data_IF_360318299990
#
_entry.id   IF_360318299990
#
_cell.length_a   1.000
_cell.length_b   1.000
_cell.length_c   1.000
_cell.angle_alpha   90.00
_cell.angle_beta   90.00
_cell.angle_gamma   90.00
#
_symmetry.space_group_name_H-M   'P 1'
#
loop_
_entity.id
_entity.type
_entity.pdbx_description
1 polymer ?
2 non-polymer ?
3 non-polymer ?
4 water ?
#
# COMPACT_ATOMS: atom_id res chain seq x y z
N UNK A 9 -12.05 7.77 -11.44
CA UNK A 9 -11.20 6.91 -12.26
C UNK A 9 -9.75 6.94 -11.80
N UNK A 10 -9.00 5.89 -12.14
CA UNK A 10 -7.61 5.74 -11.75
C UNK A 10 -6.63 5.88 -12.90
N UNK A 11 -7.03 5.51 -14.11
CA UNK A 11 -6.13 5.40 -15.23
C UNK A 11 -6.00 6.59 -16.14
N UNK A 12 -6.73 7.68 -15.86
CA UNK A 12 -6.74 8.86 -16.73
C UNK A 12 -6.05 10.06 -16.11
N UNK A 13 -5.17 9.85 -15.14
CA UNK A 13 -4.54 10.94 -14.43
C UNK A 13 -3.26 11.40 -15.14
N UNK A 14 -3.06 12.71 -15.19
CA UNK A 14 -1.86 13.30 -15.77
C UNK A 14 -0.63 12.85 -14.97
N UNK A 15 0.45 12.50 -15.68
CA UNK A 15 1.69 12.07 -15.06
C UNK A 15 2.85 12.97 -15.48
N UNK A 16 3.96 12.85 -14.75
CA UNK A 16 5.15 13.68 -14.96
C UNK A 16 5.66 13.61 -16.40
N UNK A 17 5.52 12.44 -17.04
CA UNK A 17 6.00 12.27 -18.40
C UNK A 17 5.12 12.99 -19.43
N UNK A 18 3.94 13.47 -19.04
CA UNK A 18 3.06 14.23 -19.92
C UNK A 18 3.27 15.74 -19.83
N UNK A 19 4.04 16.22 -18.86
CA UNK A 19 4.21 17.65 -18.64
C UNK A 19 5.27 18.20 -19.59
N UNK A 20 4.89 19.23 -20.37
CA UNK A 20 5.74 19.78 -21.42
C UNK A 20 6.62 20.93 -20.95
N UNK A 21 6.11 21.81 -20.08
CA UNK A 21 6.81 23.04 -19.71
C UNK A 21 7.42 22.88 -18.32
N UNK A 22 8.72 22.58 -18.26
CA UNK A 22 9.45 22.37 -17.02
C UNK A 22 10.62 23.33 -16.85
N UNK A 23 11.32 23.67 -17.93
CA UNK A 23 12.51 24.51 -17.83
C UNK A 23 12.19 25.86 -17.20
N UNK A 24 12.95 26.24 -16.17
CA UNK A 24 12.75 27.48 -15.48
C UNK A 24 11.60 27.51 -14.49
N UNK A 25 10.87 26.41 -14.31
CA UNK A 25 9.76 26.33 -13.37
C UNK A 25 10.25 26.02 -11.95
N UNK A 26 9.52 26.54 -10.97
CA UNK A 26 9.65 26.10 -9.59
C UNK A 26 8.69 24.94 -9.37
N UNK A 27 9.22 23.74 -9.15
CA UNK A 27 8.41 22.52 -9.08
C UNK A 27 8.31 22.04 -7.63
N UNK A 28 7.09 21.98 -7.11
CA UNK A 28 6.82 21.47 -5.77
C UNK A 28 6.46 19.98 -5.87
N UNK A 29 7.16 19.14 -5.10
CA UNK A 29 7.00 17.68 -5.17
C UNK A 29 6.65 17.15 -3.78
N UNK A 30 5.48 16.51 -3.66
CA UNK A 30 5.11 15.81 -2.43
C UNK A 30 5.68 14.39 -2.48
N UNK A 31 6.56 14.06 -1.53
CA UNK A 31 7.21 12.76 -1.49
C UNK A 31 6.89 12.02 -0.19
N UNK A 32 7.14 10.71 -0.20
CA UNK A 32 6.98 9.84 0.96
C UNK A 32 8.37 9.59 1.56
N UNK A 33 8.67 10.31 2.65
CA UNK A 33 9.93 10.20 3.39
C UNK A 33 9.68 9.73 4.82
N UNK A 34 8.61 8.96 5.04
CA UNK A 34 8.29 8.47 6.40
C UNK A 34 9.14 7.25 6.74
N UNK A 35 10.43 7.51 6.99
CA UNK A 35 11.41 6.45 7.24
C UNK A 35 11.75 6.39 8.72
N UNK A 36 12.15 5.22 9.25
CA UNK A 36 12.56 5.17 10.67
C UNK A 36 13.90 5.85 10.87
N UNK A 37 13.98 6.69 11.90
CA UNK A 37 15.18 7.45 12.24
C UNK A 37 15.50 7.19 13.71
N UNK A 38 16.76 6.89 14.02
CA UNK A 38 17.19 6.61 15.38
C UNK A 38 18.38 7.48 15.72
N UNK A 39 18.15 8.49 16.57
CA UNK A 39 19.12 9.52 16.94
C UNK A 39 19.94 10.00 15.74
N UNK A 40 19.22 10.47 14.72
CA UNK A 40 19.82 11.09 13.55
C UNK A 40 20.27 10.13 12.46
N UNK A 41 20.08 8.83 12.63
CA UNK A 41 20.52 7.83 11.66
C UNK A 41 19.29 7.16 11.05
N UNK A 42 19.30 7.06 9.72
CA UNK A 42 18.21 6.41 8.98
C UNK A 42 18.62 4.96 8.72
N UNK A 43 17.78 4.02 9.14
CA UNK A 43 18.13 2.61 9.06
C UNK A 43 17.65 1.93 7.80
N UNK A 44 16.76 2.56 7.04
CA UNK A 44 16.23 1.98 5.81
C UNK A 44 16.03 3.14 4.84
N UNK A 45 16.83 3.17 3.78
CA UNK A 45 16.81 4.26 2.81
C UNK A 45 16.00 3.95 1.56
N UNK A 46 15.26 2.83 1.53
CA UNK A 46 14.53 2.43 0.34
C UNK A 46 13.60 3.53 -0.18
N UNK A 47 12.85 4.17 0.73
CA UNK A 47 11.90 5.19 0.27
C UNK A 47 12.61 6.41 -0.29
N UNK A 48 13.83 6.70 0.18
CA UNK A 48 14.57 7.83 -0.36
C UNK A 48 15.11 7.51 -1.75
N UNK A 49 15.72 6.33 -1.89
CA UNK A 49 16.20 5.88 -3.20
C UNK A 49 15.06 5.87 -4.22
N UNK A 50 13.84 5.54 -3.78
CA UNK A 50 12.69 5.46 -4.68
C UNK A 50 12.34 6.79 -5.34
N UNK A 51 12.75 7.92 -4.76
CA UNK A 51 12.41 9.21 -5.36
C UNK A 51 13.38 9.67 -6.44
N UNK A 52 14.50 8.96 -6.62
CA UNK A 52 15.51 9.44 -7.55
C UNK A 52 15.00 9.61 -8.99
N UNK A 53 14.17 8.72 -9.54
CA UNK A 53 13.70 8.96 -10.93
C UNK A 53 12.94 10.27 -11.11
N UNK A 54 12.06 10.64 -10.17
CA UNK A 54 11.34 11.90 -10.27
C UNK A 54 12.30 13.09 -10.20
N UNK A 55 13.23 13.06 -9.24
CA UNK A 55 14.18 14.15 -9.08
C UNK A 55 15.07 14.30 -10.31
N UNK A 56 15.59 13.17 -10.82
CA UNK A 56 16.47 13.24 -12.00
C UNK A 56 15.75 13.81 -13.22
N UNK A 57 14.48 13.43 -13.42
CA UNK A 57 13.75 13.93 -14.57
C UNK A 57 13.60 15.45 -14.51
N UNK A 58 13.26 15.98 -13.34
CA UNK A 58 13.09 17.42 -13.19
C UNK A 58 14.41 18.15 -13.37
N UNK A 59 15.51 17.58 -12.85
CA UNK A 59 16.82 18.19 -13.04
C UNK A 59 17.19 18.25 -14.52
N UNK A 60 17.07 17.13 -15.23
CA UNK A 60 17.48 17.06 -16.62
C UNK A 60 16.64 17.99 -17.51
N UNK A 61 15.36 18.15 -17.19
CA UNK A 61 14.48 19.02 -17.96
C UNK A 61 14.64 20.50 -17.59
N UNK A 62 15.52 20.84 -16.66
CA UNK A 62 15.88 22.23 -16.42
C UNK A 62 15.04 22.99 -15.42
N UNK A 63 14.38 22.30 -14.48
CA UNK A 63 13.62 22.99 -13.45
C UNK A 63 14.49 24.02 -12.75
N UNK A 64 13.93 25.22 -12.48
CA UNK A 64 14.69 26.23 -11.73
C UNK A 64 14.90 25.80 -10.29
N UNK A 65 13.89 25.24 -9.64
CA UNK A 65 14.00 24.75 -8.27
C UNK A 65 13.18 23.48 -8.12
N UNK A 66 13.72 22.52 -7.38
CA UNK A 66 13.04 21.27 -7.06
C UNK A 66 12.78 21.28 -5.56
N UNK A 67 11.53 21.51 -5.18
CA UNK A 67 11.15 21.81 -3.80
C UNK A 67 10.36 20.63 -3.25
N UNK A 68 10.94 19.92 -2.29
CA UNK A 68 10.34 18.71 -1.73
C UNK A 68 9.63 18.99 -0.41
N UNK A 69 8.40 18.47 -0.27
CA UNK A 69 7.63 18.54 0.98
C UNK A 69 7.22 17.12 1.37
N UNK A 70 7.21 16.84 2.68
CA UNK A 70 6.98 15.47 3.16
C UNK A 70 6.66 15.50 4.66
N UNK A 71 6.56 14.30 5.26
CA UNK A 71 6.40 14.17 6.71
C UNK A 71 7.09 12.90 7.20
N UNK A 72 7.36 12.87 8.51
CA UNK A 72 7.80 11.66 9.18
C UNK A 72 7.38 11.71 10.64
N UNK A 73 7.38 10.54 11.28
CA UNK A 73 7.18 10.47 12.72
C UNK A 73 5.78 10.86 13.17
N UNK A 74 5.69 11.34 14.41
CA UNK A 74 4.42 11.63 15.07
C UNK A 74 4.43 12.99 15.77
N UNK A 75 4.68 14.09 15.05
CA UNK A 75 4.68 15.40 15.74
C UNK A 75 3.32 15.86 16.21
N UNK A 76 2.24 15.38 15.60
CA UNK A 76 0.85 15.70 16.01
C UNK A 76 0.51 17.20 15.97
N UNK A 77 1.08 17.93 15.02
CA UNK A 77 0.69 19.31 14.82
C UNK A 77 1.43 20.34 15.63
N UNK A 78 2.58 19.99 16.20
CA UNK A 78 3.48 20.95 16.83
C UNK A 78 4.89 20.69 16.32
N UNK A 79 5.76 21.68 16.52
CA UNK A 79 7.16 21.59 16.11
C UNK A 79 7.90 20.71 17.12
N UNK A 80 8.18 19.47 16.73
CA UNK A 80 8.85 18.49 17.58
C UNK A 80 10.10 18.02 16.84
N UNK A 81 11.26 18.57 17.21
CA UNK A 81 12.50 18.33 16.49
C UNK A 81 12.98 16.88 16.57
N UNK A 82 12.39 16.04 17.43
CA UNK A 82 12.69 14.62 17.34
C UNK A 82 12.33 14.08 15.96
N UNK A 83 11.35 14.69 15.30
CA UNK A 83 10.88 14.25 13.98
C UNK A 83 11.25 15.24 12.88
N UNK A 84 12.38 15.94 13.03
CA UNK A 84 12.86 16.81 11.96
C UNK A 84 13.26 15.98 10.75
N UNK A 85 13.08 16.55 9.55
CA UNK A 85 13.50 15.90 8.32
C UNK A 85 14.96 16.17 7.96
N UNK A 86 15.69 16.96 8.77
CA UNK A 86 17.09 17.27 8.49
C UNK A 86 17.94 16.07 8.07
N UNK A 87 17.95 14.93 8.79
CA UNK A 87 18.81 13.82 8.36
C UNK A 87 18.46 13.26 6.99
N UNK A 88 17.19 13.38 6.56
CA UNK A 88 16.81 12.90 5.24
C UNK A 88 17.50 13.73 4.15
N UNK A 89 17.62 15.05 4.36
CA UNK A 89 18.28 15.90 3.38
C UNK A 89 19.74 15.48 3.18
N UNK A 90 20.42 15.09 4.27
CA UNK A 90 21.81 14.65 4.16
C UNK A 90 21.91 13.34 3.39
N UNK A 91 21.04 12.37 3.71
CA UNK A 91 21.06 11.09 2.99
C UNK A 91 20.74 11.28 1.52
N UNK A 92 19.71 12.08 1.21
CA UNK A 92 19.37 12.32 -0.19
C UNK A 92 20.52 12.97 -0.94
N UNK A 93 21.21 13.93 -0.30
CA UNK A 93 22.34 14.56 -0.95
C UNK A 93 23.46 13.58 -1.29
N UNK A 94 23.74 12.66 -0.38
CA UNK A 94 24.74 11.64 -0.66
C UNK A 94 24.35 10.76 -1.84
N UNK A 95 23.06 10.40 -1.94
CA UNK A 95 22.59 9.59 -3.07
C UNK A 95 22.63 10.37 -4.38
N UNK A 96 22.37 11.67 -4.35
CA UNK A 96 22.35 12.48 -5.57
C UNK A 96 23.73 12.92 -6.02
N UNK A 97 24.71 12.97 -5.12
CA UNK A 97 26.01 13.53 -5.45
C UNK A 97 26.07 15.04 -5.42
N UNK A 98 25.15 15.69 -4.72
CA UNK A 98 25.15 17.15 -4.60
C UNK A 98 24.46 17.53 -3.29
N UNK A 99 24.75 18.73 -2.82
CA UNK A 99 24.16 19.21 -1.56
C UNK A 99 22.68 19.51 -1.74
N UNK A 100 21.88 19.08 -0.76
CA UNK A 100 20.45 19.38 -0.67
C UNK A 100 20.27 20.41 0.44
N UNK A 101 19.67 21.54 0.10
CA UNK A 101 19.41 22.59 1.08
C UNK A 101 18.22 22.22 1.95
N UNK A 102 18.39 22.30 3.28
CA UNK A 102 17.33 22.01 4.24
C UNK A 102 16.84 23.30 4.90
N UNK A 103 15.53 23.55 4.84
CA UNK A 103 14.93 24.74 5.44
C UNK A 103 14.09 24.36 6.65
N UNK A 104 14.08 25.26 7.65
CA UNK A 104 13.52 24.98 8.97
C UNK A 104 12.00 25.05 9.02
N UNK A 105 11.33 25.53 7.98
CA UNK A 105 9.87 25.58 7.93
C UNK A 105 9.46 25.22 6.51
N UNK A 106 8.14 25.17 6.26
CA UNK A 106 7.62 24.81 4.94
C UNK A 106 6.72 25.86 4.31
N UNK A 107 6.47 26.99 4.99
CA UNK A 107 5.61 28.06 4.47
C UNK A 107 6.14 29.41 4.95
N UNK A 108 5.80 30.46 4.20
CA UNK A 108 5.99 31.81 4.67
C UNK A 108 7.02 32.57 3.86
N UNK A 109 7.11 33.86 4.18
CA UNK A 109 7.96 34.77 3.41
C UNK A 109 9.44 34.44 3.55
N UNK A 110 9.89 34.01 4.72
CA UNK A 110 11.30 33.67 4.87
C UNK A 110 11.66 32.42 4.07
N UNK A 111 10.76 31.43 4.03
CA UNK A 111 10.99 30.24 3.22
C UNK A 111 11.12 30.62 1.74
N UNK A 112 10.23 31.49 1.26
CA UNK A 112 10.29 31.91 -0.15
C UNK A 112 11.61 32.59 -0.47
N UNK A 113 12.07 33.48 0.41
CA UNK A 113 13.34 34.17 0.17
C UNK A 113 14.51 33.20 0.12
N UNK A 114 14.49 32.18 1.00
CA UNK A 114 15.56 31.20 0.99
C UNK A 114 15.53 30.34 -0.27
N UNK A 115 14.33 30.01 -0.76
CA UNK A 115 14.21 29.26 -2.01
C UNK A 115 14.77 30.07 -3.17
N UNK A 116 14.42 31.36 -3.23
CA UNK A 116 14.89 32.18 -4.35
C UNK A 116 16.41 32.39 -4.30
N UNK A 117 16.99 32.43 -3.10
CA UNK A 117 18.44 32.60 -2.97
C UNK A 117 19.23 31.36 -3.39
N UNK A 118 18.60 30.18 -3.37
CA UNK A 118 19.30 28.93 -3.66
C UNK A 118 19.75 28.88 -5.12
N UNK A 119 20.75 28.04 -5.37
CA UNK A 119 21.32 27.87 -6.71
C UNK A 119 20.28 27.33 -7.68
N UNK A 120 20.32 27.84 -8.93
CA UNK A 120 19.44 27.35 -9.99
C UNK A 120 19.63 25.85 -10.21
N UNK A 121 18.52 25.14 -10.45
CA UNK A 121 18.49 23.71 -10.76
C UNK A 121 18.80 22.82 -9.56
N UNK A 122 18.74 23.36 -8.34
CA UNK A 122 19.08 22.62 -7.12
C UNK A 122 17.84 22.05 -6.42
N UNK A 123 18.10 21.19 -5.43
CA UNK A 123 17.09 20.44 -4.69
C UNK A 123 17.02 20.98 -3.27
N UNK A 124 15.79 21.23 -2.78
CA UNK A 124 15.54 21.84 -1.48
C UNK A 124 14.51 20.96 -0.76
N UNK A 125 14.76 20.62 0.49
CA UNK A 125 13.81 19.87 1.32
C UNK A 125 13.32 20.77 2.44
N UNK A 126 11.99 20.92 2.53
CA UNK A 126 11.36 21.74 3.57
C UNK A 126 11.04 20.88 4.80
N UNK A 127 10.86 21.56 5.94
CA UNK A 127 10.63 20.85 7.20
C UNK A 127 9.26 20.16 7.21
N UNK A 128 9.18 19.08 7.99
CA UNK A 128 8.01 18.23 8.25
C UNK A 128 6.68 18.98 8.19
N UNK A 129 5.82 18.62 7.24
CA UNK A 129 4.51 19.27 7.11
C UNK A 129 3.68 19.11 8.37
N UNK A 130 3.80 17.99 9.05
CA UNK A 130 2.95 17.69 10.21
C UNK A 130 3.37 18.44 11.47
N UNK A 131 4.39 19.30 11.40
CA UNK A 131 4.59 20.28 12.45
C UNK A 131 3.44 21.28 12.51
N UNK A 132 2.66 21.39 11.43
CA UNK A 132 1.52 22.30 11.37
C UNK A 132 0.24 21.50 11.54
N UNK A 133 -0.63 21.95 12.47
CA UNK A 133 -1.90 21.27 12.69
C UNK A 133 -2.74 21.26 11.43
N UNK A 134 -2.50 22.21 10.52
CA UNK A 134 -3.31 22.35 9.30
C UNK A 134 -3.05 21.26 8.27
N UNK A 135 -1.93 20.53 8.36
CA UNK A 135 -1.69 19.44 7.40
C UNK A 135 -2.69 18.31 7.60
N UNK A 136 -2.76 17.73 8.80
CA UNK A 136 -3.72 16.68 9.09
C UNK A 136 -5.10 17.23 9.43
N UNK A 137 -5.18 18.49 9.88
CA UNK A 137 -6.42 19.12 10.28
C UNK A 137 -6.72 19.01 11.75
N UNK A 138 -6.00 18.17 12.48
CA UNK A 138 -6.25 17.86 13.88
C UNK A 138 -4.92 17.54 14.52
N UNK A 139 -4.86 17.69 15.84
CA UNK A 139 -3.62 17.39 16.54
C UNK A 139 -3.82 17.49 18.04
N UNK A 140 -2.71 17.56 18.75
CA UNK A 140 -2.73 17.60 20.21
C UNK A 140 -1.54 18.44 20.66
N UNK A 141 -1.79 19.44 21.51
CA UNK A 141 -0.74 20.35 21.93
C UNK A 141 0.19 19.70 22.96
N UNK A 142 1.22 20.45 23.38
CA UNK A 142 2.23 19.89 24.26
C UNK A 142 1.63 19.43 25.59
N UNK A 143 0.66 20.18 26.11
CA UNK A 143 0.00 19.82 27.36
C UNK A 143 -0.95 18.63 27.20
N UNK A 144 -1.18 18.17 25.97
CA UNK A 144 -2.02 17.02 25.72
C UNK A 144 -3.47 17.32 25.44
N UNK A 145 -3.82 18.57 25.16
CA UNK A 145 -5.18 18.91 24.82
C UNK A 145 -5.37 18.83 23.31
N UNK A 146 -6.54 18.35 22.89
CA UNK A 146 -6.85 18.24 21.47
C UNK A 146 -6.94 19.63 20.85
N UNK A 147 -6.39 19.76 19.65
CA UNK A 147 -6.52 20.99 18.88
C UNK A 147 -7.07 20.63 17.50
N UNK A 148 -7.82 21.56 16.93
CA UNK A 148 -8.45 21.38 15.63
C UNK A 148 -8.23 22.63 14.81
N UNK A 149 -7.92 22.46 13.53
CA UNK A 149 -7.76 23.58 12.63
C UNK A 149 -9.11 23.96 12.01
N UNK A 150 -9.40 25.25 11.98
CA UNK A 150 -10.65 25.70 11.40
C UNK A 150 -10.58 25.64 9.88
N UNK A 151 -11.75 25.68 9.25
CA UNK A 151 -11.80 25.71 7.78
C UNK A 151 -10.98 26.86 7.22
N UNK A 152 -11.00 28.01 7.89
CA UNK A 152 -10.23 29.16 7.44
C UNK A 152 -8.73 28.93 7.63
N UNK A 153 -8.33 28.32 8.75
CA UNK A 153 -6.92 28.00 8.97
C UNK A 153 -6.40 27.05 7.91
N UNK A 154 -7.18 26.03 7.57
CA UNK A 154 -6.79 25.08 6.52
C UNK A 154 -6.57 25.79 5.20
N UNK A 155 -7.50 26.67 4.84
CA UNK A 155 -7.41 27.38 3.57
C UNK A 155 -6.14 28.22 3.50
N UNK A 156 -5.79 28.89 4.60
CA UNK A 156 -4.60 29.74 4.61
C UNK A 156 -3.33 28.91 4.42
N UNK A 157 -3.24 27.76 5.10
CA UNK A 157 -2.06 26.90 4.96
C UNK A 157 -1.96 26.36 3.54
N UNK A 158 -3.09 25.94 2.96
CA UNK A 158 -3.07 25.41 1.59
C UNK A 158 -2.67 26.49 0.58
N UNK A 159 -3.14 27.73 0.79
CA UNK A 159 -2.73 28.82 -0.08
C UNK A 159 -1.23 29.07 0.04
N UNK A 160 -0.69 29.00 1.26
CA UNK A 160 0.75 29.22 1.45
C UNK A 160 1.59 28.13 0.77
N UNK A 161 1.13 26.87 0.81
CA UNK A 161 1.83 25.83 0.06
C UNK A 161 1.76 26.10 -1.43
N UNK A 162 0.59 26.53 -1.92
CA UNK A 162 0.42 26.78 -3.35
C UNK A 162 1.34 27.89 -3.85
N UNK A 163 1.67 28.87 -3.00
CA UNK A 163 2.55 29.97 -3.41
C UNK A 163 4.00 29.53 -3.60
N UNK A 164 4.38 28.32 -3.15
CA UNK A 164 5.78 27.90 -3.17
C UNK A 164 6.32 27.67 -4.59
N UNK A 165 5.47 27.32 -5.54
CA UNK A 165 5.95 27.00 -6.86
C UNK A 165 4.91 27.16 -7.94
N UNK A 166 5.22 26.63 -9.12
CA UNK A 166 4.45 26.80 -10.35
C UNK A 166 3.82 25.51 -10.87
N UNK A 167 4.43 24.36 -10.61
CA UNK A 167 3.97 23.04 -11.08
C UNK A 167 3.98 22.12 -9.85
N UNK A 168 2.96 21.26 -9.73
CA UNK A 168 2.85 20.32 -8.61
C UNK A 168 2.99 18.88 -9.09
N UNK A 169 3.91 18.14 -8.47
CA UNK A 169 4.07 16.70 -8.69
C UNK A 169 3.77 15.97 -7.37
N UNK A 170 2.81 15.05 -7.39
CA UNK A 170 2.50 14.23 -6.21
C UNK A 170 3.09 12.83 -6.43
N UNK A 171 4.13 12.50 -5.66
CA UNK A 171 4.76 11.18 -5.72
C UNK A 171 4.57 10.40 -4.42
N UNK A 172 3.50 10.67 -3.67
CA UNK A 172 3.27 10.08 -2.35
C UNK A 172 1.93 9.32 -2.34
N UNK A 173 1.86 8.24 -3.13
CA UNK A 173 0.65 7.42 -3.17
C UNK A 173 0.25 6.91 -1.78
N UNK A 174 1.23 6.64 -0.92
CA UNK A 174 0.95 6.11 0.42
C UNK A 174 0.27 7.07 1.37
N UNK A 175 0.08 8.33 0.99
CA UNK A 175 -0.67 9.30 1.77
C UNK A 175 -1.95 9.74 1.05
N UNK A 176 -2.18 9.23 -0.17
CA UNK A 176 -3.26 9.72 -1.02
C UNK A 176 -4.65 9.29 -0.55
N UNK A 177 -4.74 8.38 0.43
CA UNK A 177 -6.02 8.07 1.05
C UNK A 177 -6.44 9.08 2.11
N UNK A 178 -5.60 10.08 2.41
CA UNK A 178 -5.85 11.06 3.47
C UNK A 178 -6.28 12.39 2.86
N UNK A 179 -7.28 13.02 3.49
CA UNK A 179 -7.76 14.35 3.06
C UNK A 179 -6.93 15.47 3.70
N UNK A 180 -5.62 15.40 3.50
CA UNK A 180 -4.69 16.32 4.13
C UNK A 180 -4.32 17.46 3.18
N UNK A 181 -3.82 18.56 3.76
CA UNK A 181 -3.60 19.78 2.98
C UNK A 181 -2.67 19.57 1.79
N UNK A 182 -1.58 18.82 1.97
CA UNK A 182 -0.66 18.59 0.84
C UNK A 182 -1.20 17.60 -0.19
N UNK A 183 -2.29 16.88 0.10
CA UNK A 183 -2.93 16.00 -0.86
C UNK A 183 -4.06 16.67 -1.65
N UNK A 184 -4.80 17.60 -1.06
CA UNK A 184 -6.00 18.15 -1.69
C UNK A 184 -5.93 19.64 -1.94
N UNK A 185 -4.97 20.38 -1.38
CA UNK A 185 -5.05 21.83 -1.36
C UNK A 185 -4.06 22.62 -2.19
N UNK A 186 -3.18 21.97 -2.94
CA UNK A 186 -2.15 22.66 -3.71
C UNK A 186 -2.74 22.97 -5.09
N UNK A 187 -3.25 24.19 -5.25
CA UNK A 187 -4.12 24.56 -6.37
C UNK A 187 -3.34 25.23 -7.51
N UNK A 188 -2.49 24.43 -8.15
CA UNK A 188 -1.77 24.82 -9.34
C UNK A 188 -2.46 24.29 -10.60
N UNK A 189 -2.15 24.89 -11.75
CA UNK A 189 -2.79 24.48 -13.01
C UNK A 189 -2.40 23.05 -13.40
N UNK A 190 -1.13 22.69 -13.22
CA UNK A 190 -0.64 21.36 -13.55
C UNK A 190 -0.41 20.60 -12.24
N UNK A 191 -1.14 19.48 -12.06
CA UNK A 191 -1.03 18.61 -10.89
C UNK A 191 -0.88 17.19 -11.41
N UNK A 192 0.34 16.63 -11.34
CA UNK A 192 0.64 15.37 -12.02
C UNK A 192 1.30 14.37 -11.08
N UNK A 193 1.11 13.08 -11.38
CA UNK A 193 1.76 12.03 -10.62
C UNK A 193 3.26 11.97 -10.90
N UNK A 194 4.05 11.69 -9.87
CA UNK A 194 5.45 11.33 -10.05
C UNK A 194 5.57 9.89 -10.53
N UNK A 195 6.81 9.44 -10.71
CA UNK A 195 7.03 8.11 -11.30
C UNK A 195 6.47 6.99 -10.42
N UNK A 196 6.58 7.10 -9.10
CA UNK A 196 6.06 6.05 -8.22
C UNK A 196 4.53 6.03 -8.22
N UNK A 197 3.91 7.22 -8.07
CA UNK A 197 2.46 7.29 -8.11
C UNK A 197 1.92 6.85 -9.46
N UNK A 198 2.60 7.24 -10.54
CA UNK A 198 2.19 6.84 -11.88
C UNK A 198 2.09 5.32 -11.99
N UNK A 199 3.09 4.59 -11.48
CA UNK A 199 3.09 3.14 -11.58
C UNK A 199 1.99 2.51 -10.72
N UNK A 200 1.78 3.03 -9.51
CA UNK A 200 0.67 2.52 -8.68
C UNK A 200 -0.66 2.67 -9.41
N UNK A 201 -0.93 3.86 -9.95
CA UNK A 201 -2.21 4.10 -10.63
C UNK A 201 -2.32 3.26 -11.91
N UNK A 202 -1.22 3.11 -12.64
CA UNK A 202 -1.24 2.34 -13.88
C UNK A 202 -1.68 0.90 -13.63
N UNK A 203 -1.11 0.26 -12.60
CA UNK A 203 -1.38 -1.16 -12.39
C UNK A 203 -2.69 -1.41 -11.64
N UNK A 204 -3.04 -0.56 -10.68
CA UNK A 204 -4.36 -0.72 -10.07
C UNK A 204 -5.48 -0.45 -11.08
N UNK A 205 -5.27 0.49 -12.01
CA UNK A 205 -6.23 0.66 -13.11
C UNK A 205 -6.33 -0.59 -13.97
N UNK A 206 -5.19 -1.23 -14.27
CA UNK A 206 -5.23 -2.43 -15.08
C UNK A 206 -5.97 -3.56 -14.38
N UNK A 207 -5.89 -3.61 -13.04
CA UNK A 207 -6.54 -4.69 -12.31
C UNK A 207 -8.03 -4.45 -12.11
N UNK A 208 -8.45 -3.19 -11.94
CA UNK A 208 -9.79 -2.89 -11.47
C UNK A 208 -10.72 -2.27 -12.49
N UNK A 209 -10.19 -1.67 -13.57
CA UNK A 209 -11.04 -0.88 -14.45
C UNK A 209 -11.47 -1.62 -15.72
N UNK A 210 -10.52 -2.07 -16.54
CA UNK A 210 -10.85 -2.95 -17.66
C UNK A 210 -9.85 -4.10 -17.69
N UNK A 211 -9.93 -5.00 -16.72
CA UNK A 211 -8.93 -6.07 -16.62
C UNK A 211 -9.07 -7.05 -17.77
N UNK A 212 -7.94 -7.62 -18.17
CA UNK A 212 -8.00 -8.80 -19.03
C UNK A 212 -8.46 -9.97 -18.19
N UNK A 213 -9.50 -10.64 -18.65
CA UNK A 213 -10.11 -11.68 -17.83
C UNK A 213 -9.70 -13.06 -18.31
N UNK A 214 -9.83 -14.11 -17.45
CA UNK A 214 -10.37 -14.15 -16.08
C UNK A 214 -9.57 -13.33 -15.07
N UNK A 215 -10.28 -12.65 -14.16
CA UNK A 215 -9.68 -11.90 -13.06
C UNK A 215 -9.82 -12.72 -11.78
N UNK A 216 -8.69 -13.00 -11.13
CA UNK A 216 -8.63 -13.82 -9.92
C UNK A 216 -8.14 -12.96 -8.76
N UNK A 217 -8.82 -13.07 -7.61
CA UNK A 217 -8.32 -12.56 -6.34
C UNK A 217 -7.83 -13.73 -5.49
N UNK A 218 -6.65 -13.58 -4.88
CA UNK A 218 -6.12 -14.56 -3.94
C UNK A 218 -6.07 -13.88 -2.58
N UNK A 219 -6.88 -14.35 -1.63
CA UNK A 219 -6.97 -13.74 -0.32
C UNK A 219 -6.53 -14.72 0.77
N UNK A 220 -5.90 -14.18 1.81
CA UNK A 220 -5.45 -15.01 2.92
C UNK A 220 -5.08 -14.15 4.09
N UNK A 221 -4.75 -14.82 5.19
CA UNK A 221 -4.41 -14.18 6.44
C UNK A 221 -5.12 -14.86 7.59
N UNK A 222 -4.92 -14.30 8.78
CA UNK A 222 -5.35 -14.95 10.02
C UNK A 222 -6.86 -14.89 10.25
N UNK A 223 -7.51 -13.77 9.93
CA UNK A 223 -8.88 -13.52 10.38
C UNK A 223 -9.80 -13.17 9.21
N UNK A 224 -11.09 -13.32 9.46
CA UNK A 224 -12.13 -12.90 8.51
C UNK A 224 -12.47 -11.42 8.69
N UNK A 225 -12.58 -10.96 9.94
CA UNK A 225 -13.23 -9.67 10.21
C UNK A 225 -12.55 -8.50 9.50
N UNK A 226 -11.22 -8.43 9.52
CA UNK A 226 -10.55 -7.30 8.90
C UNK A 226 -10.53 -7.37 7.37
N UNK A 227 -11.02 -8.47 6.77
CA UNK A 227 -11.04 -8.62 5.32
C UNK A 227 -12.43 -8.52 4.71
N UNK A 228 -13.47 -8.27 5.52
CA UNK A 228 -14.84 -8.30 5.02
C UNK A 228 -15.06 -7.23 3.96
N UNK A 229 -14.61 -5.99 4.22
CA UNK A 229 -14.80 -4.92 3.24
C UNK A 229 -14.05 -5.20 1.95
N UNK A 230 -12.82 -5.71 2.07
CA UNK A 230 -12.02 -6.08 0.91
C UNK A 230 -12.70 -7.17 0.08
N UNK A 231 -13.17 -8.24 0.75
CA UNK A 231 -13.80 -9.35 0.03
C UNK A 231 -15.06 -8.88 -0.69
N UNK A 232 -15.93 -8.15 0.02
CA UNK A 232 -17.20 -7.74 -0.57
C UNK A 232 -17.00 -6.82 -1.77
N UNK A 233 -16.01 -5.91 -1.71
CA UNK A 233 -15.75 -5.06 -2.88
C UNK A 233 -15.21 -5.87 -4.05
N UNK A 234 -14.26 -6.77 -3.80
CA UNK A 234 -13.69 -7.54 -4.90
C UNK A 234 -14.71 -8.50 -5.52
N UNK A 235 -15.73 -8.94 -4.76
CA UNK A 235 -16.78 -9.76 -5.37
C UNK A 235 -17.56 -9.01 -6.44
N UNK A 236 -17.54 -7.68 -6.44
CA UNK A 236 -18.16 -6.90 -7.51
C UNK A 236 -17.33 -6.89 -8.80
N UNK A 237 -16.07 -7.32 -8.76
CA UNK A 237 -15.14 -7.18 -9.88
C UNK A 237 -14.65 -8.51 -10.44
N UNK A 238 -14.35 -9.49 -9.59
CA UNK A 238 -13.57 -10.66 -10.02
C UNK A 238 -14.43 -11.77 -10.63
N UNK A 239 -13.78 -12.71 -11.30
CA UNK A 239 -14.41 -13.94 -11.78
C UNK A 239 -14.23 -15.11 -10.83
N UNK A 240 -13.12 -15.15 -10.09
CA UNK A 240 -12.75 -16.27 -9.22
C UNK A 240 -12.05 -15.72 -7.99
N UNK A 241 -12.15 -16.45 -6.87
CA UNK A 241 -11.48 -16.04 -5.63
C UNK A 241 -11.00 -17.25 -4.85
N UNK A 242 -9.70 -17.29 -4.54
CA UNK A 242 -9.13 -18.24 -3.58
C UNK A 242 -9.20 -17.60 -2.20
N UNK A 243 -9.66 -18.36 -1.21
CA UNK A 243 -9.67 -17.93 0.20
C UNK A 243 -8.88 -18.96 1.00
N UNK A 244 -7.80 -18.52 1.64
CA UNK A 244 -6.93 -19.43 2.36
C UNK A 244 -6.30 -18.86 3.61
N UNK A 245 -5.28 -19.56 4.15
CA UNK A 245 -4.70 -19.15 5.41
C UNK A 245 -5.63 -19.43 6.60
N UNK A 246 -5.30 -18.81 7.74
CA UNK A 246 -6.04 -19.10 8.96
C UNK A 246 -7.52 -18.76 8.88
N UNK A 247 -7.88 -17.75 8.08
CA UNK A 247 -9.28 -17.38 7.96
C UNK A 247 -10.14 -18.52 7.43
N UNK A 248 -9.55 -19.46 6.70
CA UNK A 248 -10.33 -20.52 6.06
C UNK A 248 -11.01 -21.44 7.07
N UNK A 249 -10.41 -21.63 8.26
CA UNK A 249 -11.03 -22.55 9.24
C UNK A 249 -12.38 -22.05 9.70
N UNK A 250 -12.56 -20.72 9.77
CA UNK A 250 -13.87 -20.16 10.13
C UNK A 250 -14.92 -20.48 9.05
N UNK A 251 -14.54 -20.36 7.77
CA UNK A 251 -15.45 -20.74 6.68
C UNK A 251 -15.83 -22.22 6.75
N UNK A 252 -14.84 -23.11 6.94
CA UNK A 252 -15.15 -24.55 6.94
C UNK A 252 -16.08 -24.91 8.09
N UNK A 253 -15.90 -24.29 9.26
CA UNK A 253 -16.79 -24.55 10.39
C UNK A 253 -18.22 -24.08 10.11
N UNK A 254 -18.38 -22.83 9.66
CA UNK A 254 -19.73 -22.30 9.43
C UNK A 254 -20.44 -23.06 8.33
N UNK A 255 -19.74 -23.35 7.23
CA UNK A 255 -20.38 -23.90 6.03
C UNK A 255 -20.59 -25.41 6.12
N UNK A 256 -19.63 -26.15 6.68
CA UNK A 256 -19.71 -27.61 6.68
C UNK A 256 -19.72 -28.23 8.07
N UNK A 257 -19.72 -27.43 9.13
CA UNK A 257 -19.60 -27.94 10.50
C UNK A 257 -18.33 -28.79 10.67
N UNK A 258 -17.27 -28.45 9.94
CA UNK A 258 -16.02 -29.20 10.03
C UNK A 258 -15.41 -29.05 11.42
N UNK A 259 -14.93 -30.16 11.98
CA UNK A 259 -14.13 -30.09 13.21
C UNK A 259 -12.84 -29.35 12.91
N UNK A 260 -12.51 -28.37 13.77
CA UNK A 260 -11.31 -27.55 13.58
C UNK A 260 -10.31 -27.65 14.72
N UNK A 261 -10.59 -28.43 15.75
CA UNK A 261 -9.63 -28.56 16.84
C UNK A 261 -9.29 -27.21 17.47
N UNK A 262 -7.99 -26.95 17.64
CA UNK A 262 -7.50 -25.70 18.22
C UNK A 262 -7.04 -24.71 17.16
N UNK A 263 -7.47 -24.88 15.90
CA UNK A 263 -7.18 -23.90 14.85
C UNK A 263 -7.83 -22.56 15.19
N UNK A 264 -7.30 -21.50 14.56
CA UNK A 264 -7.86 -20.16 14.73
C UNK A 264 -9.34 -20.13 14.34
N UNK A 265 -10.14 -19.44 15.15
CA UNK A 265 -11.56 -19.25 14.88
C UNK A 265 -11.95 -17.81 15.20
N UNK A 266 -12.57 -17.13 14.22
CA UNK A 266 -12.91 -15.71 14.31
C UNK A 266 -14.40 -15.61 14.64
N UNK A 267 -14.73 -15.43 15.92
CA UNK A 267 -16.14 -15.48 16.31
C UNK A 267 -16.93 -14.33 15.69
N UNK A 268 -16.42 -13.10 15.79
CA UNK A 268 -17.17 -11.98 15.21
C UNK A 268 -17.31 -12.12 13.70
N UNK A 269 -16.23 -12.52 13.02
CA UNK A 269 -16.26 -12.66 11.58
C UNK A 269 -17.09 -13.83 11.09
N UNK A 270 -17.21 -14.89 11.91
CA UNK A 270 -18.01 -16.05 11.52
C UNK A 270 -19.44 -15.68 11.18
N UNK A 271 -19.97 -14.62 11.79
CA UNK A 271 -21.35 -14.20 11.58
C UNK A 271 -21.61 -13.61 10.20
N UNK A 272 -20.56 -13.31 9.43
CA UNK A 272 -20.64 -12.70 8.10
C UNK A 272 -20.29 -13.69 6.98
N UNK A 273 -19.88 -14.92 7.31
CA UNK A 273 -19.47 -15.89 6.28
C UNK A 273 -20.60 -16.18 5.30
N UNK A 274 -21.83 -16.39 5.79
CA UNK A 274 -22.92 -16.72 4.88
C UNK A 274 -23.22 -15.56 3.93
N UNK A 275 -23.14 -14.31 4.42
CA UNK A 275 -23.34 -13.15 3.54
C UNK A 275 -22.31 -13.14 2.42
N UNK A 276 -21.06 -13.48 2.74
CA UNK A 276 -20.01 -13.49 1.71
C UNK A 276 -20.31 -14.53 0.65
N UNK A 277 -20.69 -15.74 1.07
CA UNK A 277 -20.94 -16.81 0.11
C UNK A 277 -22.18 -16.53 -0.72
N UNK A 278 -23.18 -15.88 -0.12
CA UNK A 278 -24.40 -15.49 -0.81
C UNK A 278 -24.14 -14.40 -1.85
N UNK A 279 -23.20 -13.49 -1.58
CA UNK A 279 -22.84 -12.46 -2.57
C UNK A 279 -22.04 -13.07 -3.72
N UNK A 280 -21.18 -14.06 -3.41
CA UNK A 280 -20.46 -14.75 -4.47
C UNK A 280 -21.42 -15.43 -5.44
N UNK A 281 -22.50 -16.04 -4.94
CA UNK A 281 -23.50 -16.63 -5.83
C UNK A 281 -24.18 -15.56 -6.69
N UNK A 282 -24.54 -14.43 -6.08
CA UNK A 282 -25.28 -13.40 -6.81
C UNK A 282 -24.43 -12.74 -7.90
N UNK A 283 -23.11 -12.68 -7.70
CA UNK A 283 -22.20 -12.10 -8.68
C UNK A 283 -21.55 -13.13 -9.58
N UNK A 284 -21.90 -14.41 -9.44
CA UNK A 284 -21.38 -15.47 -10.32
C UNK A 284 -19.85 -15.63 -10.18
N UNK A 285 -19.36 -15.60 -8.94
CA UNK A 285 -17.92 -15.74 -8.64
C UNK A 285 -17.70 -17.14 -8.08
N UNK A 286 -16.71 -17.86 -8.62
CA UNK A 286 -16.33 -19.17 -8.10
C UNK A 286 -15.38 -19.00 -6.91
N UNK A 287 -15.70 -19.68 -5.79
CA UNK A 287 -14.89 -19.64 -4.56
C UNK A 287 -14.09 -20.93 -4.44
N UNK A 288 -12.80 -20.80 -4.08
CA UNK A 288 -11.89 -21.93 -3.90
C UNK A 288 -11.28 -21.92 -2.50
N UNK A 289 -11.92 -22.64 -1.55
CA UNK A 289 -11.43 -22.88 -0.20
C UNK A 289 -10.62 -24.19 -0.17
N UNK A 290 -9.75 -24.38 0.82
CA UNK A 290 -8.96 -25.62 0.88
C UNK A 290 -9.85 -26.82 1.14
N UNK A 291 -9.41 -27.97 0.60
CA UNK A 291 -10.05 -29.26 0.81
C UNK A 291 -9.20 -30.21 1.64
N UNK A 292 -8.03 -29.77 2.12
CA UNK A 292 -7.18 -30.54 3.02
C UNK A 292 -6.20 -29.58 3.67
N UNK A 293 -5.53 -30.05 4.72
CA UNK A 293 -4.76 -29.18 5.60
C UNK A 293 -3.56 -29.92 6.18
N UNK A 294 -2.45 -29.20 6.34
CA UNK A 294 -1.34 -29.69 7.15
C UNK A 294 -1.56 -29.23 8.58
N UNK A 295 -1.72 -30.18 9.50
CA UNK A 295 -2.07 -29.92 10.88
C UNK A 295 -0.89 -30.25 11.79
N UNK A 296 -0.87 -29.63 12.98
CA UNK A 296 0.26 -29.70 13.91
C UNK A 296 -0.24 -29.92 15.34
N UNK A 297 0.57 -30.58 16.17
CA UNK A 297 0.18 -30.81 17.55
C UNK A 297 0.64 -29.71 18.52
N UNK A 298 1.30 -28.66 18.01
CA UNK A 298 1.86 -27.58 18.80
C UNK A 298 2.03 -26.40 17.83
N UNK A 299 1.92 -25.17 18.34
CA UNK A 299 2.14 -23.98 17.51
C UNK A 299 3.65 -23.71 17.42
N UNK A 300 4.32 -24.48 16.56
CA UNK A 300 5.78 -24.52 16.54
C UNK A 300 6.23 -25.17 15.24
N UNK A 301 7.29 -24.62 14.63
CA UNK A 301 7.84 -25.20 13.41
C UNK A 301 8.31 -26.64 13.60
N UNK A 302 8.65 -27.03 14.83
CA UNK A 302 9.16 -28.37 15.13
C UNK A 302 8.06 -29.36 15.55
N UNK A 303 6.79 -29.00 15.37
CA UNK A 303 5.70 -29.86 15.82
C UNK A 303 5.65 -31.16 15.03
N UNK A 304 5.00 -32.16 15.63
CA UNK A 304 4.54 -33.31 14.86
C UNK A 304 3.42 -32.88 13.93
N UNK A 305 3.43 -33.38 12.70
CA UNK A 305 2.48 -32.96 11.67
C UNK A 305 1.89 -34.16 10.92
N UNK A 306 0.77 -33.89 10.25
CA UNK A 306 0.13 -34.83 9.34
C UNK A 306 -0.82 -34.07 8.43
N UNK A 307 -1.41 -34.78 7.47
CA UNK A 307 -2.36 -34.22 6.51
C UNK A 307 -3.74 -34.83 6.76
N UNK A 308 -4.76 -33.98 6.81
CA UNK A 308 -6.15 -34.39 6.94
C UNK A 308 -7.00 -33.70 5.87
N UNK A 309 -8.03 -34.41 5.39
CA UNK A 309 -8.94 -33.84 4.40
C UNK A 309 -10.08 -33.07 5.10
N UNK A 310 -10.84 -32.31 4.32
CA UNK A 310 -12.00 -31.62 4.87
C UNK A 310 -13.15 -32.56 5.22
N UNK A 311 -13.12 -33.79 4.69
CA UNK A 311 -14.06 -34.84 5.10
C UNK A 311 -13.69 -35.41 6.46
N UNK A 312 -12.38 -35.61 6.72
CA UNK A 312 -11.90 -36.06 8.01
C UNK A 312 -12.06 -34.99 9.10
N UNK A 313 -11.77 -33.73 8.78
CA UNK A 313 -11.69 -32.70 9.80
C UNK A 313 -10.44 -32.82 10.65
N UNK A 314 -10.36 -31.96 11.66
CA UNK A 314 -9.17 -31.81 12.51
C UNK A 314 -9.52 -32.28 13.91
N UNK A 315 -8.72 -33.17 14.46
CA UNK A 315 -9.08 -33.71 15.77
C UNK A 315 -8.78 -32.71 16.89
N UNK A 316 -9.40 -32.97 18.05
CA UNK A 316 -9.21 -32.12 19.23
C UNK A 316 -7.73 -31.99 19.53
N UNK A 317 -7.32 -30.77 19.88
CA UNK A 317 -5.98 -30.40 20.34
C UNK A 317 -4.93 -30.31 19.22
N UNK A 318 -5.30 -30.53 17.95
CA UNK A 318 -4.47 -30.25 16.78
C UNK A 318 -4.94 -28.94 16.13
N UNK A 319 -4.05 -28.34 15.33
CA UNK A 319 -4.36 -27.07 14.68
C UNK A 319 -3.82 -27.05 13.25
N UNK A 320 -4.64 -26.56 12.32
CA UNK A 320 -4.21 -26.43 10.93
C UNK A 320 -3.36 -25.17 10.72
N UNK A 321 -2.23 -25.33 10.01
CA UNK A 321 -1.27 -24.24 9.80
C UNK A 321 -0.85 -24.01 8.36
N UNK A 322 -1.25 -24.87 7.41
CA UNK A 322 -1.01 -24.63 5.99
C UNK A 322 -2.05 -25.41 5.18
N UNK A 323 -2.24 -24.98 3.94
CA UNK A 323 -3.00 -25.79 2.99
C UNK A 323 -2.32 -27.13 2.77
N UNK A 324 -3.14 -28.16 2.50
CA UNK A 324 -2.63 -29.50 2.23
C UNK A 324 -2.29 -29.73 0.77
N UNK A 325 -1.78 -30.93 0.45
CA UNK A 325 -1.29 -31.20 -0.92
C UNK A 325 -2.36 -31.16 -2.01
N UNK A 326 -3.57 -31.64 -1.73
CA UNK A 326 -4.63 -31.58 -2.75
C UNK A 326 -5.06 -30.14 -3.01
N UNK A 327 -5.15 -29.34 -1.96
CA UNK A 327 -5.48 -27.91 -2.10
C UNK A 327 -4.43 -27.20 -2.94
N UNK A 328 -3.15 -27.55 -2.73
CA UNK A 328 -2.05 -26.94 -3.49
C UNK A 328 -2.12 -27.35 -4.96
N UNK A 329 -2.45 -28.62 -5.23
CA UNK A 329 -2.66 -29.06 -6.60
C UNK A 329 -3.84 -28.32 -7.24
N UNK A 330 -4.89 -28.04 -6.46
CA UNK A 330 -6.04 -27.31 -7.01
C UNK A 330 -5.69 -25.89 -7.42
N UNK A 331 -4.58 -25.32 -6.93
CA UNK A 331 -4.18 -23.98 -7.35
C UNK A 331 -3.87 -23.92 -8.85
N UNK A 332 -3.37 -25.02 -9.43
CA UNK A 332 -2.80 -24.97 -10.78
C UNK A 332 -3.81 -24.47 -11.81
N UNK A 333 -4.94 -25.17 -11.93
CA UNK A 333 -5.91 -24.79 -12.96
C UNK A 333 -6.50 -23.41 -12.71
N UNK A 334 -6.62 -23.01 -11.44
CA UNK A 334 -7.22 -21.71 -11.10
C UNK A 334 -6.27 -20.57 -11.46
N UNK A 335 -5.01 -20.67 -11.06
CA UNK A 335 -4.06 -19.57 -11.26
C UNK A 335 -3.60 -19.50 -12.70
N UNK A 336 -3.22 -20.64 -13.30
CA UNK A 336 -2.62 -20.60 -14.63
C UNK A 336 -3.62 -20.20 -15.72
N UNK A 337 -4.93 -20.31 -15.47
CA UNK A 337 -5.92 -19.87 -16.43
C UNK A 337 -6.32 -18.40 -16.29
N UNK A 338 -5.75 -17.68 -15.33
CA UNK A 338 -6.13 -16.29 -15.06
C UNK A 338 -5.20 -15.32 -15.78
N UNK A 339 -5.77 -14.25 -16.30
CA UNK A 339 -4.98 -13.23 -16.97
C UNK A 339 -4.74 -11.96 -16.14
N UNK A 340 -5.47 -11.76 -15.06
CA UNK A 340 -5.14 -10.75 -14.06
C UNK A 340 -5.29 -11.38 -12.68
N UNK A 341 -4.34 -11.09 -11.79
CA UNK A 341 -4.27 -11.69 -10.46
C UNK A 341 -4.02 -10.59 -9.43
N UNK A 342 -4.90 -10.50 -8.43
CA UNK A 342 -4.73 -9.59 -7.31
C UNK A 342 -4.53 -10.46 -6.08
N UNK A 343 -3.34 -10.37 -5.47
CA UNK A 343 -2.94 -11.26 -4.38
C UNK A 343 -2.74 -10.46 -3.10
N UNK A 344 -3.60 -10.72 -2.10
CA UNK A 344 -3.53 -10.08 -0.79
C UNK A 344 -3.69 -11.15 0.30
N UNK A 345 -2.62 -11.90 0.58
CA UNK A 345 -2.57 -12.76 1.74
C UNK A 345 -1.89 -14.10 1.52
N UNK A 346 -0.95 -14.47 2.39
CA UNK A 346 -0.36 -15.81 2.34
C UNK A 346 -1.39 -16.89 2.65
N UNK A 347 -1.05 -18.13 2.29
CA UNK A 347 -1.96 -19.27 2.37
C UNK A 347 -1.66 -20.19 3.55
N UNK A 348 -0.75 -19.78 4.43
CA UNK A 348 -0.40 -20.54 5.63
C UNK A 348 0.57 -19.72 6.45
N UNK A 349 1.09 -20.32 7.53
CA UNK A 349 2.04 -19.64 8.41
C UNK A 349 3.44 -19.67 7.77
N UNK A 350 3.63 -18.78 6.80
CA UNK A 350 4.82 -18.82 5.94
C UNK A 350 6.11 -18.47 6.69
N UNK A 351 6.02 -17.87 7.87
CA UNK A 351 7.22 -17.59 8.66
C UNK A 351 7.84 -18.83 9.26
N UNK A 352 7.12 -19.95 9.29
CA UNK A 352 7.64 -21.24 9.75
C UNK A 352 7.87 -22.10 8.52
N UNK A 353 9.12 -22.46 8.20
CA UNK A 353 9.38 -23.17 6.93
C UNK A 353 8.51 -24.39 6.69
N UNK A 354 8.22 -25.18 7.72
CA UNK A 354 7.40 -26.38 7.50
C UNK A 354 5.95 -26.06 7.15
N UNK A 355 5.51 -24.81 7.33
CA UNK A 355 4.16 -24.38 7.00
C UNK A 355 4.13 -23.32 5.90
N UNK A 356 5.20 -23.25 5.11
CA UNK A 356 5.38 -22.27 4.04
C UNK A 356 5.09 -22.83 2.64
N UNK A 357 4.95 -24.15 2.49
CA UNK A 357 4.89 -24.75 1.16
C UNK A 357 3.69 -24.27 0.34
N UNK A 358 2.52 -24.13 0.99
CA UNK A 358 1.35 -23.64 0.27
C UNK A 358 1.58 -22.25 -0.32
N UNK A 359 2.18 -21.36 0.47
CA UNK A 359 2.43 -19.99 0.01
C UNK A 359 3.51 -19.95 -1.07
N UNK A 360 4.55 -20.77 -0.93
CA UNK A 360 5.61 -20.79 -1.92
C UNK A 360 5.12 -21.35 -3.26
N UNK A 361 4.32 -22.41 -3.23
CA UNK A 361 3.79 -22.94 -4.49
C UNK A 361 2.81 -21.95 -5.14
N UNK A 362 1.98 -21.27 -4.35
CA UNK A 362 1.15 -20.20 -4.88
C UNK A 362 2.01 -19.16 -5.61
N UNK A 363 3.08 -18.71 -4.96
CA UNK A 363 3.99 -17.75 -5.59
C UNK A 363 4.56 -18.28 -6.90
N UNK A 364 5.01 -19.55 -6.92
CA UNK A 364 5.59 -20.11 -8.15
C UNK A 364 4.59 -20.12 -9.29
N UNK A 365 3.30 -20.39 -9.01
CA UNK A 365 2.28 -20.41 -10.05
C UNK A 365 1.95 -19.00 -10.53
N UNK A 366 1.88 -18.03 -9.61
CA UNK A 366 1.64 -16.64 -10.02
C UNK A 366 2.75 -16.17 -10.95
N UNK A 367 4.00 -16.53 -10.66
CA UNK A 367 5.12 -16.17 -11.52
C UNK A 367 4.99 -16.81 -12.89
N UNK A 368 4.61 -18.10 -12.92
CA UNK A 368 4.46 -18.80 -14.19
C UNK A 368 3.38 -18.15 -15.06
N UNK A 369 2.24 -17.80 -14.46
CA UNK A 369 1.18 -17.12 -15.22
C UNK A 369 1.66 -15.77 -15.74
N UNK A 370 2.40 -15.02 -14.92
CA UNK A 370 2.89 -13.71 -15.33
C UNK A 370 3.85 -13.82 -16.51
N UNK A 371 4.72 -14.85 -16.50
CA UNK A 371 5.65 -15.02 -17.60
C UNK A 371 4.94 -15.30 -18.91
N UNK A 372 3.74 -15.88 -18.85
CA UNK A 372 2.93 -16.18 -20.02
C UNK A 372 1.97 -15.06 -20.39
N UNK A 373 2.06 -13.91 -19.73
CA UNK A 373 1.29 -12.74 -20.12
C UNK A 373 0.30 -12.23 -19.09
N UNK A 374 0.14 -12.86 -17.93
CA UNK A 374 -0.78 -12.34 -16.93
C UNK A 374 -0.19 -11.13 -16.24
N UNK A 375 -1.08 -10.27 -15.72
CA UNK A 375 -0.68 -9.13 -14.89
C UNK A 375 -0.93 -9.51 -13.44
N UNK A 376 0.11 -9.46 -12.61
CA UNK A 376 0.04 -9.84 -11.21
C UNK A 376 0.33 -8.64 -10.31
N UNK A 377 -0.54 -8.41 -9.34
CA UNK A 377 -0.42 -7.28 -8.40
C UNK A 377 -0.45 -7.81 -6.98
N UNK A 378 0.58 -7.46 -6.19
CA UNK A 378 0.66 -7.83 -4.78
C UNK A 378 0.36 -6.60 -3.94
N UNK A 379 -0.56 -6.75 -2.98
CA UNK A 379 -1.12 -5.58 -2.31
C UNK A 379 -0.21 -4.96 -1.27
N UNK A 380 0.49 -5.78 -0.51
CA UNK A 380 1.45 -5.29 0.48
C UNK A 380 1.56 -6.26 1.64
N UNK A 381 1.96 -5.72 2.78
CA UNK A 381 1.96 -6.47 4.03
C UNK A 381 2.76 -7.76 3.98
N UNK A 382 2.15 -8.83 4.52
CA UNK A 382 2.83 -10.11 4.61
C UNK A 382 3.08 -10.72 3.23
N UNK A 383 2.20 -10.46 2.25
CA UNK A 383 2.46 -11.00 0.90
C UNK A 383 3.73 -10.39 0.31
N UNK A 384 3.90 -9.07 0.45
CA UNK A 384 5.12 -8.43 -0.04
C UNK A 384 6.34 -9.01 0.67
N UNK A 385 6.24 -9.26 1.98
CA UNK A 385 7.34 -9.86 2.73
C UNK A 385 7.69 -11.25 2.17
N UNK A 386 6.68 -12.06 1.87
CA UNK A 386 6.93 -13.37 1.28
C UNK A 386 7.69 -13.24 -0.04
N UNK A 387 7.24 -12.33 -0.91
CA UNK A 387 7.90 -12.13 -2.19
C UNK A 387 9.35 -11.69 -2.00
N UNK A 388 9.59 -10.78 -1.05
CA UNK A 388 10.95 -10.28 -0.82
C UNK A 388 11.85 -11.39 -0.27
N UNK A 389 11.33 -12.18 0.68
CA UNK A 389 12.13 -13.25 1.27
C UNK A 389 12.49 -14.32 0.25
N UNK A 390 11.61 -14.59 -0.71
CA UNK A 390 11.90 -15.51 -1.81
C UNK A 390 12.69 -14.86 -2.93
N UNK A 391 12.98 -13.56 -2.84
CA UNK A 391 13.79 -12.84 -3.83
C UNK A 391 13.15 -12.86 -5.22
N UNK A 392 11.85 -12.58 -5.28
CA UNK A 392 11.08 -12.67 -6.52
C UNK A 392 10.34 -11.38 -6.88
N UNK A 393 10.79 -10.23 -6.37
CA UNK A 393 10.07 -8.98 -6.65
C UNK A 393 10.02 -8.67 -8.15
N UNK A 394 11.11 -8.94 -8.87
CA UNK A 394 11.16 -8.66 -10.30
C UNK A 394 10.31 -9.60 -11.14
N UNK A 395 9.73 -10.63 -10.54
CA UNK A 395 8.90 -11.61 -11.25
C UNK A 395 7.42 -11.34 -11.10
N UNK A 396 7.03 -10.32 -10.35
CA UNK A 396 5.65 -9.90 -10.17
C UNK A 396 5.49 -8.56 -10.89
N UNK A 397 4.34 -8.38 -11.56
CA UNK A 397 4.14 -7.17 -12.36
C UNK A 397 4.24 -5.91 -11.50
N UNK A 398 3.66 -5.94 -10.31
CA UNK A 398 3.64 -4.76 -9.44
C UNK A 398 3.48 -5.19 -7.99
N UNK A 399 4.49 -4.91 -7.17
CA UNK A 399 4.39 -5.05 -5.72
C UNK A 399 4.16 -3.65 -5.16
N UNK A 400 2.96 -3.37 -4.68
CA UNK A 400 2.63 -2.04 -4.19
C UNK A 400 3.38 -1.71 -2.91
N UNK A 401 3.78 -0.45 -2.77
CA UNK A 401 4.32 0.07 -1.52
C UNK A 401 3.43 1.14 -0.91
N UNK A 402 2.13 1.11 -1.24
CA UNK A 402 1.19 2.13 -0.82
C UNK A 402 0.56 1.94 0.54
N UNK A 403 0.86 0.81 1.19
CA UNK A 403 0.36 0.54 2.53
C UNK A 403 -1.15 0.67 2.68
N UNK A 404 -1.56 1.60 3.56
CA UNK A 404 -2.97 1.78 3.84
C UNK A 404 -3.76 2.32 2.66
N UNK A 405 -3.11 3.10 1.78
CA UNK A 405 -3.81 3.59 0.60
C UNK A 405 -4.15 2.46 -0.35
N UNK A 406 -3.26 1.48 -0.49
CA UNK A 406 -3.54 0.33 -1.36
C UNK A 406 -4.72 -0.48 -0.84
N UNK A 407 -4.78 -0.69 0.47
CA UNK A 407 -5.91 -1.41 1.04
C UNK A 407 -7.22 -0.65 0.84
N UNK A 408 -7.22 0.67 1.10
CA UNK A 408 -8.44 1.46 0.89
C UNK A 408 -8.90 1.38 -0.56
N UNK A 409 -7.96 1.43 -1.50
CA UNK A 409 -8.32 1.35 -2.91
C UNK A 409 -8.97 0.01 -3.24
N UNK A 410 -8.41 -1.08 -2.73
CA UNK A 410 -8.98 -2.41 -2.99
C UNK A 410 -10.30 -2.63 -2.26
N UNK A 411 -10.56 -1.88 -1.19
CA UNK A 411 -11.84 -1.88 -0.50
C UNK A 411 -12.90 -1.03 -1.21
N UNK A 412 -12.53 -0.30 -2.27
CA UNK A 412 -13.48 0.51 -3.00
C UNK A 412 -13.65 1.92 -2.49
N UNK A 413 -12.75 2.41 -1.66
CA UNK A 413 -12.84 3.74 -1.09
C UNK A 413 -12.19 4.78 -1.99
N UNK A 414 -12.63 6.03 -1.82
CA UNK A 414 -12.09 7.14 -2.60
C UNK A 414 -10.77 7.61 -2.00
N UNK A 415 -9.83 7.96 -2.89
CA UNK A 415 -8.51 8.45 -2.49
C UNK A 415 -8.42 9.94 -2.80
N UNK A 416 -8.56 10.82 -1.79
CA UNK A 416 -8.57 12.27 -2.08
C UNK A 416 -7.36 12.76 -2.87
N UNK A 417 -6.17 12.22 -2.61
CA UNK A 417 -4.99 12.68 -3.32
C UNK A 417 -4.99 12.29 -4.80
N UNK A 418 -5.69 11.20 -5.15
CA UNK A 418 -5.83 10.82 -6.55
C UNK A 418 -6.88 11.68 -7.24
N UNK A 419 -8.02 11.90 -6.58
CA UNK A 419 -9.09 12.74 -7.13
C UNK A 419 -8.56 14.12 -7.49
N UNK A 420 -7.64 14.67 -6.68
CA UNK A 420 -7.14 16.03 -6.87
C UNK A 420 -6.15 16.17 -8.02
N UNK A 421 -5.68 15.08 -8.63
CA UNK A 421 -4.76 15.20 -9.75
C UNK A 421 -5.48 15.69 -11.02
N UNK A 422 -4.72 16.33 -11.91
CA UNK A 422 -5.21 16.75 -13.21
C UNK A 422 -5.55 15.54 -14.06
N UNK A 423 -6.45 15.75 -15.01
CA UNK A 423 -6.83 14.72 -15.97
C UNK A 423 -5.93 14.78 -17.20
N UNK A 424 -5.78 13.64 -17.86
CA UNK A 424 -4.93 13.56 -19.05
C UNK A 424 -5.50 14.36 -20.22
X LIG B 1 -23.40 -19.50 -11.51
X LIG C 1 2.89 -33.98 7.28
#
# INVERSE_FOLDING_TARGET
>A
MSHHHHHHSLGNKLSITDVKAIQGKKVLVRVDFNVPIENGVIKDTNRITATLPTIHHLKKEGAAKIILISHCGRPDGTKNLKYTLKPVAETLGTLLGEEVLFLSDCVGEEVAAQINQAKDNSVILLENLRFHVEEEGKGVDAAGNKIKASKEDMEKFQNELTKLGDVFINDAFGTAHRAHSSMVGIKMNVKASGFLMKKELEYFSKALENPQRPLLAILGGAKVSDKIQLIKNLLDKVDKMIIGGGMAYTFKYVLNNMKIGDSLFDEAGSKIVNEIMEKAKAKNVEIYLPVDFKVADKFDNNANTKVVTDEEGIEDKWMGLDAGPKSIENYKDVILSSKTIIWNGPQGVFEMPNFAKGSIECLNLVIEATKKGAISIVGGGDTASLVEQQQKKNEISHVSTGGGASLELLEGKELPGVVALSSK
>B hetero
1 K K
>C hetero
1 BR BR
#
